data_IF_536407547484
#
_entry.id   IF_536407547484
#
_cell.length_a   1.000
_cell.length_b   1.000
_cell.length_c   1.000
_cell.angle_alpha   90.00
_cell.angle_beta   90.00
_cell.angle_gamma   90.00
#
_symmetry.space_group_name_H-M   'P 1'
#
loop_
_entity.id
_entity.type
_entity.pdbx_description
1 polymer ?
#
# COMPACT_ATOMS: atom_id res chain seq x y z
N UNK A 1 27.83 -18.05 -0.95
CA UNK A 1 27.96 -16.41 -1.11
C UNK A 1 26.51 -15.65 -1.24
N UNK A 2 26.96 -14.60 -0.35
CA UNK A 2 25.77 -14.05 -0.12
C UNK A 2 26.09 -12.83 -1.23
N UNK A 3 24.66 -13.36 -1.81
CA UNK A 3 24.05 -12.50 -3.18
C UNK A 3 23.26 -11.09 -2.68
N UNK A 4 23.71 -9.96 -2.49
CA UNK A 4 22.62 -9.14 -2.04
C UNK A 4 22.07 -7.99 -3.15
N UNK A 5 22.24 -8.55 -4.61
CA UNK A 5 22.13 -8.22 -5.58
C UNK A 5 20.64 -8.46 -5.90
N UNK A 6 20.24 -9.95 -5.91
CA UNK A 6 18.92 -10.45 -6.09
C UNK A 6 18.02 -9.13 -4.92
N UNK A 7 18.34 -9.16 -3.72
CA UNK A 7 17.72 -8.68 -2.33
C UNK A 7 17.21 -7.31 -2.67
N UNK A 8 18.15 -6.54 -3.06
CA UNK A 8 18.27 -4.99 -3.61
C UNK A 8 17.18 -5.02 -4.88
N UNK A 9 17.20 -5.05 -5.32
CA UNK A 9 16.35 -5.67 -6.99
C UNK A 9 15.11 -6.08 -6.60
N UNK A 10 14.87 -6.57 -5.76
CA UNK A 10 13.41 -7.26 -4.76
C UNK A 10 12.65 -5.73 -4.27
N UNK A 11 13.55 -5.10 -3.60
CA UNK A 11 13.47 -4.11 -3.14
C UNK A 11 12.98 -2.93 -4.10
N UNK A 12 13.72 -2.50 -4.46
CA UNK A 12 13.65 -1.33 -5.69
C UNK A 12 11.92 -2.00 -6.50
N UNK A 13 11.83 -2.88 -6.94
CA UNK A 13 10.84 -3.63 -7.39
C UNK A 13 9.60 -3.12 -6.84
N UNK A 14 9.59 -3.86 -5.39
CA UNK A 14 8.29 -3.32 -4.44
C UNK A 14 8.54 -2.09 -4.58
N UNK A 15 9.16 -1.30 -4.16
CA UNK A 15 9.19 -0.12 -4.17
C UNK A 15 8.36 0.82 -5.33
N UNK A 16 8.95 0.42 -6.73
CA UNK A 16 7.99 1.15 -7.74
C UNK A 16 6.83 0.25 -7.92
N UNK A 17 6.77 -0.60 -7.48
CA UNK A 17 5.00 -1.16 -7.59
C UNK A 17 4.01 -0.12 -6.18
N UNK A 18 4.57 -0.09 -5.32
CA UNK A 18 3.91 1.11 -4.52
C UNK A 18 3.95 2.23 -4.98
N UNK A 19 4.71 2.85 -6.01
CA UNK A 19 4.59 4.10 -6.80
C UNK A 19 3.71 4.08 -7.63
N UNK A 20 3.45 2.81 -8.50
CA UNK A 20 2.54 2.54 -9.26
C UNK A 20 1.06 2.47 -8.78
N UNK A 21 1.15 1.76 -7.45
CA UNK A 21 -0.31 1.41 -6.32
C UNK A 21 -1.14 2.83 -6.76
N UNK A 22 -0.01 3.59 -6.36
CA UNK A 22 -1.10 5.26 -6.06
C UNK A 22 -1.54 5.79 -7.38
N UNK A 23 -1.15 5.42 -8.51
CA UNK A 23 -1.69 6.04 -9.51
C UNK A 23 -2.47 5.08 -10.30
N UNK A 24 -3.70 3.91 -9.32
CA UNK A 24 -4.52 2.75 -9.84
C UNK A 24 -5.62 3.60 -8.97
N UNK A 25 -6.78 2.81 -9.11
CA UNK A 25 -8.17 2.86 -8.30
C UNK A 25 -7.92 1.95 -7.37
N UNK A 26 -8.28 2.80 -6.33
CA UNK A 26 -7.68 1.65 -4.62
C UNK A 26 -8.76 1.01 -4.31
N UNK A 27 -10.51 1.72 -4.54
CA UNK A 27 -11.16 1.11 -4.33
C UNK A 27 -12.15 1.20 -5.07
N UNK A 28 -13.66 0.12 -5.49
CA UNK A 28 -14.76 0.04 -6.26
C UNK A 28 -15.93 0.11 -5.51
N UNK A 29 -16.77 1.01 -6.12
CA UNK A 29 -17.98 1.28 -5.33
C UNK A 29 -19.40 0.79 -6.17
N UNK A 30 -19.84 -0.73 -5.77
CA UNK A 30 -21.05 -0.86 -6.90
C UNK A 30 -22.30 -0.44 -5.72
N UNK A 31 -23.35 0.19 -6.73
CA UNK A 31 -24.26 1.00 -6.15
C UNK A 31 -25.46 -0.04 -6.66
N UNK A 32 -26.38 -1.07 -6.13
CA UNK A 32 -27.38 -2.06 -6.10
C UNK A 32 -28.37 -1.41 -6.57
N UNK A 33 -28.93 -0.52 -6.02
CA UNK A 33 -30.23 0.47 -6.89
C UNK A 33 -30.54 0.64 -8.06
N UNK A 34 -29.18 0.98 -8.50
CA UNK A 34 -29.28 1.17 -10.21
C UNK A 34 -28.37 0.32 -11.07
N UNK A 35 -28.19 -0.73 -10.24
CA UNK A 35 -26.87 -1.40 -10.84
C UNK A 35 -25.72 -0.93 -11.60
N UNK A 36 -25.78 0.54 -11.49
CA UNK A 36 -24.68 1.05 -11.89
C UNK A 36 -23.19 0.43 -10.92
N UNK A 37 -22.10 0.46 -11.67
CA UNK A 37 -20.81 -0.11 -10.94
C UNK A 37 -20.20 1.52 -11.20
N UNK A 38 -19.91 1.55 -10.15
CA UNK A 38 -18.96 2.92 -10.38
C UNK A 38 -16.86 2.93 -9.67
N UNK A 39 -16.36 2.75 -10.27
CA UNK A 39 -15.22 2.78 -10.45
C UNK A 39 -15.15 3.98 -9.43
N UNK A 40 -14.25 3.68 -8.05
CA UNK A 40 -13.67 4.80 -7.72
C UNK A 40 -11.76 5.30 -7.94
N UNK A 41 -11.90 5.39 -9.07
CA UNK A 41 -10.19 6.07 -9.14
C UNK A 41 -10.07 7.53 -8.31
N UNK A 42 -8.92 6.93 -7.77
CA UNK A 42 -8.51 8.34 -7.11
C UNK A 42 -9.21 9.31 -8.47
N UNK A 43 -8.90 10.57 -7.61
CA UNK A 43 -8.34 11.36 -6.62
C UNK A 43 -9.41 12.58 -6.89
N UNK A 44 -11.14 12.42 -7.07
CA UNK A 44 -11.79 13.40 -6.90
C UNK A 44 -13.20 12.27 -6.39
N UNK A 45 -14.12 13.40 -5.26
CA UNK A 45 -15.06 12.77 -4.30
C UNK A 45 -16.24 12.88 -5.86
N UNK A 46 -17.13 12.22 -5.31
CA UNK A 46 -17.65 11.18 -6.98
C UNK A 46 -19.04 12.79 -6.56
N UNK A 47 -19.24 13.85 -7.29
CA UNK A 47 -20.02 14.62 -7.37
C UNK A 47 -21.21 14.51 -8.31
N UNK A 48 -21.01 13.16 -8.61
CA UNK A 48 -22.43 12.59 -9.63
C UNK A 48 -23.25 12.12 -7.73
N UNK A 49 -22.67 11.43 -7.47
CA UNK A 49 -23.67 10.57 -5.94
C UNK A 49 -23.09 11.31 -4.66
N UNK A 50 -22.62 12.34 -4.52
CA UNK A 50 -22.74 13.58 -3.50
C UNK A 50 -22.25 13.40 -1.95
N UNK A 51 -21.45 12.01 -2.48
CA UNK A 51 -20.10 11.47 -1.63
C UNK A 51 -19.13 12.41 -1.60
N UNK A 52 -18.96 13.23 -0.35
CA UNK A 52 -17.28 13.81 -0.30
C UNK A 52 -15.99 13.20 0.80
N UNK A 53 -15.49 12.26 -0.11
CA UNK A 53 -14.54 12.33 0.75
C UNK A 53 -13.45 13.27 1.10
N UNK A 54 -13.23 13.06 2.15
CA UNK A 54 -12.21 14.12 2.99
C UNK A 54 -10.61 13.61 2.64
N UNK A 55 -10.52 14.57 1.11
CA UNK A 55 -9.25 15.01 0.68
C UNK A 55 -7.88 14.65 1.41
N UNK A 56 -7.86 15.17 2.71
CA UNK A 56 -7.37 14.95 4.07
C UNK A 56 -7.17 13.28 4.00
N UNK A 57 -7.93 12.25 4.33
CA UNK A 57 -7.91 11.04 4.36
C UNK A 57 -6.95 10.56 3.32
N UNK A 58 -7.19 11.21 1.80
CA UNK A 58 -6.14 10.57 0.83
C UNK A 58 -5.09 11.26 0.70
N UNK A 59 -4.61 12.59 1.42
CA UNK A 59 -3.33 13.04 1.35
C UNK A 59 -2.29 12.51 1.98
N UNK A 60 -2.73 12.08 2.78
CA UNK A 60 -2.64 11.17 4.27
C UNK A 60 -1.85 9.59 3.93
N UNK A 61 -2.86 9.32 2.97
CA UNK A 61 -2.64 7.89 2.28
C UNK A 61 -1.75 8.21 1.33
N UNK A 62 -1.48 8.70 0.49
CA UNK A 62 -0.34 9.03 -0.69
C UNK A 62 0.78 9.26 0.02
N UNK A 63 1.04 10.08 1.26
CA UNK A 63 2.14 10.50 1.92
C UNK A 63 2.71 9.15 2.44
N UNK A 64 1.88 7.95 3.11
CA UNK A 64 2.28 6.80 3.54
C UNK A 64 2.73 5.47 2.63
N UNK A 65 1.93 6.00 1.22
CA UNK A 65 2.31 5.12 0.22
C UNK A 65 3.96 5.28 -0.26
N UNK A 66 4.11 6.91 -0.20
CA UNK A 66 5.31 7.56 -0.64
C UNK A 66 6.21 7.44 0.33
N UNK A 67 6.24 7.08 1.35
CA UNK A 67 7.21 7.30 2.33
C UNK A 67 7.37 5.25 2.50
N UNK A 68 6.04 4.62 2.20
CA UNK A 68 6.67 3.16 2.18
C UNK A 68 7.45 2.82 0.91
N UNK A 69 7.43 3.76 -0.29
CA UNK A 69 8.82 3.31 -1.68
C UNK A 69 9.89 3.79 -1.08
N UNK A 70 10.22 5.13 -0.72
CA UNK A 70 11.41 5.43 0.21
C UNK A 70 12.21 4.16 0.91
N UNK A 71 11.17 4.06 1.71
CA UNK A 71 11.97 2.87 2.79
C UNK A 71 12.16 1.83 1.61
N UNK A 72 11.71 1.70 0.75
CA UNK A 72 12.05 0.36 0.16
C UNK A 72 13.21 0.71 -0.42
N UNK A 73 12.94 2.16 -1.37
CA UNK A 73 14.68 2.49 -1.83
C UNK A 73 15.36 2.34 -1.17
N UNK A 74 15.50 3.07 -0.04
CA UNK A 74 16.64 2.91 0.97
C UNK A 74 17.02 1.74 1.54
N UNK A 75 16.11 0.65 1.61
CA UNK A 75 16.03 -0.53 2.01
C UNK A 75 17.26 -1.14 0.93
N UNK A 76 16.88 -1.05 -0.40
CA UNK A 76 17.75 -1.66 -1.59
C UNK A 76 18.97 -0.92 -1.33
N UNK A 77 19.27 0.11 -1.14
CA UNK A 77 20.38 1.08 -1.27
C UNK A 77 21.33 0.39 0.18
N UNK A 78 21.29 -0.02 1.31
CA UNK A 78 21.38 -0.59 2.08
C UNK A 78 22.10 -2.15 2.29
N UNK A 79 21.15 -2.58 1.33
CA UNK A 79 21.12 -4.07 1.07
C UNK A 79 22.71 -3.93 0.28
N UNK A 80 23.12 -3.33 -0.39
CA UNK A 80 24.36 -3.18 -1.39
C UNK A 80 25.61 -3.07 -0.62
N UNK A 81 25.49 -2.42 0.61
CA UNK A 81 26.51 -2.27 1.27
C UNK A 81 26.48 -3.37 2.86
N UNK A 82 25.45 -4.32 2.27
CA UNK A 82 24.80 -5.61 3.43
C UNK A 82 25.15 -4.58 4.90
N UNK A 83 24.34 -3.43 4.91
CA UNK A 83 24.34 -3.02 6.27
C UNK A 83 22.81 -3.54 7.07
N UNK A 84 22.94 -3.94 8.22
CA UNK A 84 21.12 -4.30 8.95
C UNK A 84 20.61 -3.21 8.96
N UNK A 85 20.79 -2.26 8.74
CA UNK A 85 19.74 -0.95 8.82
C UNK A 85 18.89 -1.42 7.74
N UNK A 86 19.05 -1.86 6.57
CA UNK A 86 18.09 -2.09 5.66
C UNK A 86 16.75 -2.93 6.04
N UNK A 87 17.14 -3.95 7.13
CA UNK A 87 15.91 -4.61 7.85
C UNK A 87 14.75 -3.62 8.53
N UNK A 88 15.45 -2.64 8.90
CA UNK A 88 14.86 -1.50 9.98
C UNK A 88 13.57 -0.58 8.65
N UNK A 89 14.51 -0.34 7.54
CA UNK A 89 13.96 0.18 6.51
C UNK A 89 12.85 -0.21 5.95
N UNK A 90 12.80 -1.75 5.71
CA UNK A 90 11.70 -2.61 5.22
C UNK A 90 10.74 -2.80 6.19
N UNK A 91 10.89 -2.63 7.43
CA UNK A 91 10.06 -3.08 8.22
C UNK A 91 8.80 -1.49 9.07
N UNK A 92 9.75 -0.24 8.62
CA UNK A 92 9.25 1.09 8.20
C UNK A 92 8.69 0.95 7.25
N UNK A 93 9.00 0.82 6.06
CA UNK A 93 7.66 0.26 4.72
C UNK A 93 6.73 -0.59 5.00
N UNK A 94 7.02 -1.45 5.73
CA UNK A 94 5.93 -2.57 5.93
C UNK A 94 4.72 -1.90 6.76
N UNK A 95 5.27 -1.04 7.97
CA UNK A 95 4.44 -0.25 8.80
C UNK A 95 3.60 0.88 7.80
N UNK A 96 4.40 1.42 7.36
CA UNK A 96 4.00 2.85 6.58
C UNK A 96 2.83 2.12 5.44
N UNK A 97 2.52 1.34 4.82
CA UNK A 97 1.87 0.56 3.65
C UNK A 97 0.61 0.07 5.08
N UNK A 98 0.69 -0.18 5.79
CA UNK A 98 -0.10 -0.76 7.15
C UNK A 98 -1.11 0.47 7.55
N UNK A 99 -0.59 1.46 7.65
CA UNK A 99 -1.26 2.77 7.79
C UNK A 99 -2.00 3.06 6.92
N UNK A 100 -1.34 3.37 5.53
CA UNK A 100 -1.64 3.87 4.04
C UNK A 100 -3.00 2.53 4.05
N UNK A 101 -3.31 1.42 4.02
CA UNK A 101 -3.99 0.38 3.79
C UNK A 101 -5.38 1.01 4.77
N UNK A 102 -5.13 1.25 6.35
CA UNK A 102 -5.77 1.91 6.82
C UNK A 102 -7.04 2.87 6.55
N UNK A 103 -5.92 3.95 5.89
CA UNK A 103 -6.64 5.10 5.50
C UNK A 103 -7.40 5.10 4.53
N UNK A 104 -6.98 4.49 3.54
CA UNK A 104 -7.69 3.68 2.35
C UNK A 104 -8.93 3.33 2.76
N UNK A 105 -9.25 1.98 3.91
CA UNK A 105 -10.53 1.59 3.79
C UNK A 105 -11.10 2.65 4.92
N UNK A 106 -10.54 3.33 5.79
CA UNK A 106 -11.43 4.26 6.51
C UNK A 106 -12.28 5.51 5.34
N UNK A 107 -11.37 5.78 3.94
CA UNK A 107 -11.99 6.80 3.16
C UNK A 107 -12.76 5.75 2.68
N UNK A 108 -12.92 4.10 2.17
CA UNK A 108 -14.03 3.55 1.45
C UNK A 108 -15.18 3.49 2.85
N UNK A 109 -15.14 3.43 3.96
CA UNK A 109 -16.43 3.35 4.98
C UNK A 109 -16.86 4.75 5.36
N UNK A 110 -15.77 5.86 5.38
CA UNK A 110 -16.56 7.48 4.37
C UNK A 110 -17.52 7.00 3.37
N UNK A 111 -16.99 6.95 2.70
CA UNK A 111 -18.03 6.81 1.25
C UNK A 111 -19.37 6.13 1.33
N UNK A 112 -18.81 4.80 1.66
CA UNK A 112 -20.12 3.90 2.11
C UNK A 112 -21.28 4.65 3.48
N UNK A 113 -20.98 5.43 4.32
CA UNK A 113 -21.66 6.51 5.43
C UNK A 113 -22.60 6.98 4.60
N UNK A 114 -21.58 7.85 3.69
CA UNK A 114 -22.38 8.85 2.91
C UNK A 114 -23.71 8.41 1.82
N UNK A 115 -23.59 7.07 1.34
CA UNK A 115 -24.14 6.67 0.06
C UNK A 115 -25.44 5.70 1.40
N UNK A 116 -24.93 5.17 2.35
CA UNK A 116 -26.40 4.71 3.14
C UNK A 116 -27.02 5.97 3.46
N UNK A 117 -26.60 7.31 3.89
CA UNK A 117 -27.64 8.46 4.74
C UNK A 117 -28.28 8.54 3.27
N UNK A 118 -27.70 9.08 2.14
CA UNK A 118 -28.68 9.01 0.78
C UNK A 118 -29.68 7.76 0.75
N UNK A 119 -29.80 6.79 1.11
CA UNK A 119 -30.74 5.75 1.31
C UNK A 119 -30.09 4.61 -0.09
N UNK A 120 -28.90 4.94 -0.34
CA UNK A 120 -28.29 3.97 -1.44
C UNK A 120 -28.02 2.77 -0.74
N UNK A 121 -27.91 1.56 -1.36
CA UNK A 121 -27.56 0.56 -0.90
C UNK A 121 -26.04 0.25 -2.03
N UNK A 122 -24.87 0.29 -1.29
CA UNK A 122 -23.44 -0.10 -1.84
C UNK A 122 -22.62 -0.54 -0.98
N UNK A 123 -21.62 -1.44 -1.75
CA UNK A 123 -20.86 -2.07 -1.28
C UNK A 123 -19.70 -1.76 -1.68
N UNK A 124 -18.30 -1.54 -1.04
CA UNK A 124 -16.85 -1.38 -1.16
C UNK A 124 -15.93 -2.55 -1.21
N UNK A 125 -15.39 -2.75 -2.71
CA UNK A 125 -14.48 -3.86 -3.09
C UNK A 125 -12.65 -3.39 -3.22
N UNK A 126 -12.10 -4.32 -2.46
CA UNK A 126 -10.65 -3.74 -3.17
C UNK A 126 -10.42 -3.78 -4.32
N UNK A 127 -9.52 -2.76 -5.04
CA UNK A 127 -9.28 -2.38 -6.76
C UNK A 127 -7.80 -2.98 -6.75
N UNK A 128 -7.62 -3.09 -8.13
CA UNK A 128 -5.69 -3.29 -8.30
C UNK A 128 -4.76 -2.34 -7.20
N UNK A 129 -5.40 -1.00 -7.39
CA UNK A 129 -4.32 -0.08 -6.57
C UNK A 129 -3.88 -0.63 -4.71
N UNK A 130 -5.16 -0.95 -4.42
CA UNK A 130 -4.78 -1.48 -2.41
C UNK A 130 -4.96 -2.73 -2.66
N UNK A 131 -5.04 -3.65 -3.73
CA UNK A 131 -4.43 -4.92 -3.64
C UNK A 131 -2.83 -5.19 -3.96
N UNK A 132 -1.98 -3.77 -4.15
CA UNK A 132 -0.97 -3.99 -4.85
C UNK A 132 -0.27 -3.73 -3.42
N UNK A 133 -0.59 -2.63 -2.98
CA UNK A 133 -0.10 -2.11 -1.59
C UNK A 133 -0.28 -3.09 -0.59
N UNK A 134 -1.87 -4.06 -0.58
CA UNK A 134 -1.57 -5.32 0.43
C UNK A 134 -0.74 -6.28 0.22
N UNK A 135 -0.42 -6.65 -1.39
CA UNK A 135 0.23 -7.92 -1.52
C UNK A 135 2.07 -7.15 -1.03
N UNK A 136 2.56 -6.16 -1.67
CA UNK A 136 3.38 -5.63 -1.01
C UNK A 136 3.70 -5.75 0.45
N UNK A 137 2.73 -5.29 1.19
CA UNK A 137 2.66 -5.25 2.83
C UNK A 137 3.07 -6.47 3.35
N UNK A 138 2.33 -8.12 2.86
CA UNK A 138 2.23 -9.08 2.99
C UNK A 138 3.61 -9.70 2.72
N UNK A 139 4.33 -9.44 1.74
CA UNK A 139 5.36 -10.13 1.17
C UNK A 139 6.91 -9.53 2.63
N UNK A 140 6.09 -8.14 2.80
CA UNK A 140 6.86 -7.54 3.49
C UNK A 140 6.98 -8.05 5.19
N UNK A 141 6.21 -8.60 5.54
CA UNK A 141 5.94 -9.71 7.11
C UNK A 141 6.53 -10.71 6.67
N UNK A 142 7.26 -11.32 5.52
CA UNK A 142 8.24 -12.12 5.52
C UNK A 142 9.54 -11.93 5.63
N UNK A 143 10.15 -10.57 4.11
CA UNK A 143 10.83 -11.16 3.31
C UNK A 143 11.86 -10.54 4.73
N UNK A 144 11.89 -9.51 5.31
CA UNK A 144 13.15 -8.92 6.58
C UNK A 144 13.56 -10.19 7.31
N UNK A 145 12.86 -10.81 7.62
CA UNK A 145 13.19 -12.21 8.07
C UNK A 145 14.16 -12.91 7.19
N UNK A 146 13.64 -13.55 6.03
CA UNK A 146 14.40 -14.14 5.29
C UNK A 146 15.54 -13.77 4.72
N UNK A 147 15.87 -12.56 4.70
CA UNK A 147 17.00 -11.34 4.21
C UNK A 147 17.76 -11.63 5.11
N UNK A 148 17.57 -11.25 6.71
CA UNK A 148 18.43 -11.26 7.92
C UNK A 148 18.89 -12.85 7.68
N UNK A 149 17.97 -14.17 7.36
CA UNK A 149 19.16 -15.33 7.85
C UNK A 149 20.03 -15.67 6.76
N UNK A 150 19.97 -14.84 5.54
CA UNK A 150 20.31 -15.00 3.69
C UNK A 150 21.67 -14.45 4.27
N UNK A 151 21.43 -13.13 4.54
CA UNK A 151 22.51 -12.51 4.38
C UNK A 151 23.31 -12.04 5.48
N UNK A 152 22.99 -11.87 7.04
CA UNK A 152 23.71 -11.48 8.05
C UNK A 152 23.65 -12.77 9.11
N UNK A 153 22.94 -14.19 8.73
CA UNK A 153 23.29 -14.74 9.59
C UNK A 153 24.43 -15.60 9.55
N UNK A 154 25.18 -15.63 10.86
CA UNK A 154 26.42 -15.59 11.42
C UNK A 154 26.36 -17.68 10.91
N UNK A 155 27.44 -18.63 10.73
CA UNK A 155 27.29 -19.99 10.74
C UNK A 155 27.48 -20.54 12.08
N UNK A 156 26.40 -20.77 12.45
CA UNK A 156 26.06 -21.48 14.02
C UNK A 156 27.55 -22.67 14.31
N UNK A 157 28.59 -21.67 15.25
CA UNK A 157 29.33 -22.24 15.91
C UNK A 157 29.59 -23.07 16.72
#
# INVERSE_FOLDING_TARGET
>A
MKNPRLWEKTNYILGGLCLLALFLPQFQVRIWDTGHIEHLYMWGGHDKVGATVSGLLYGIAIFWGIAAAVGLFLAGRRLRTLSRSAIAWMNWAAFFLAVELIFILSAAEEVLTDLRVAQLHADSFASFGSWISFIVFFLLLFLPSRIKNALFREPKS
#
